data_IF_196834294776
#
_entry.id   IF_196834294776
#
_cell.length_a   1.000
_cell.length_b   1.000
_cell.length_c   1.000
_cell.angle_alpha   90.00
_cell.angle_beta   90.00
_cell.angle_gamma   90.00
#
_symmetry.space_group_name_H-M   'P 1'
#
loop_
_entity.id
_entity.type
_entity.pdbx_description
1 polymer ?
#
# COMPACT_ATOMS: atom_id res chain seq x y z
N UNK A 1 34.27 13.06 40.86
CA UNK A 1 33.88 13.56 39.48
C UNK A 1 33.41 11.93 38.99
N UNK A 2 32.28 11.56 38.75
CA UNK A 2 31.63 10.53 38.44
C UNK A 2 30.28 10.61 37.38
N UNK A 3 29.80 11.17 36.67
CA UNK A 3 28.73 11.51 36.17
C UNK A 3 28.75 12.38 35.23
N UNK A 4 29.71 12.11 34.40
CA UNK A 4 29.74 12.11 32.23
C UNK A 4 29.85 11.37 31.38
N UNK A 5 29.61 9.61 31.93
CA UNK A 5 30.40 8.86 31.00
C UNK A 5 29.40 7.82 30.37
N UNK A 6 27.68 8.31 30.53
CA UNK A 6 26.41 7.16 30.22
C UNK A 6 26.22 7.61 29.03
N UNK A 7 25.97 8.58 28.66
CA UNK A 7 24.81 9.87 27.69
C UNK A 7 25.41 9.91 26.23
N UNK A 8 26.87 9.25 26.14
CA UNK A 8 27.75 9.24 25.03
C UNK A 8 27.22 7.67 24.04
N UNK A 9 26.92 6.56 24.76
CA UNK A 9 26.71 5.44 24.27
C UNK A 9 25.51 4.89 23.40
N UNK A 10 24.56 6.07 23.97
CA UNK A 10 23.18 5.77 23.05
C UNK A 10 23.07 6.55 21.98
N UNK A 11 23.33 7.83 22.19
CA UNK A 11 23.67 8.74 20.55
C UNK A 11 24.77 7.67 19.37
N UNK A 12 25.34 6.75 19.56
CA UNK A 12 26.15 6.02 18.43
C UNK A 12 25.52 5.15 17.82
N UNK A 13 24.14 4.13 18.92
CA UNK A 13 23.72 3.28 18.35
C UNK A 13 22.17 4.27 17.47
N UNK A 14 22.05 5.35 17.90
CA UNK A 14 20.78 5.79 17.03
C UNK A 14 21.65 6.59 15.79
N UNK A 15 22.97 6.70 15.22
CA UNK A 15 23.55 7.32 14.06
C UNK A 15 23.67 5.91 12.95
N UNK A 16 24.02 5.17 13.72
CA UNK A 16 24.21 3.56 12.96
C UNK A 16 22.84 3.27 11.74
N UNK A 17 21.51 3.95 12.75
CA UNK A 17 20.50 3.88 11.94
C UNK A 17 20.42 4.41 10.33
N UNK A 18 20.85 5.81 10.95
CA UNK A 18 20.52 6.49 9.45
C UNK A 18 21.79 6.74 8.20
N UNK A 19 22.28 5.55 8.36
CA UNK A 19 23.40 5.50 7.06
C UNK A 19 22.67 4.70 6.02
N UNK A 20 21.58 3.88 6.30
CA UNK A 20 21.25 3.70 4.90
C UNK A 20 20.54 4.66 3.41
N UNK A 21 20.26 5.93 3.83
CA UNK A 21 19.99 7.07 3.35
C UNK A 21 20.57 7.77 2.31
N UNK A 22 21.49 7.10 1.36
CA UNK A 22 22.38 7.09 0.62
C UNK A 22 22.89 6.24 -0.56
N UNK A 23 21.46 6.12 -1.30
CA UNK A 23 21.79 5.19 -2.59
C UNK A 23 20.37 4.74 -3.12
N UNK A 24 19.87 5.23 -4.10
CA UNK A 24 20.17 5.65 -5.44
C UNK A 24 18.85 6.47 -6.12
N UNK A 25 18.94 7.49 -5.80
CA UNK A 25 17.97 8.38 -6.91
C UNK A 25 18.32 9.01 -7.36
N UNK A 26 19.46 7.96 -9.06
CA UNK A 26 19.97 8.73 -10.28
C UNK A 26 20.21 7.37 -11.16
N UNK A 27 19.57 6.30 -10.70
CA UNK A 27 19.65 5.29 -11.37
C UNK A 27 18.33 4.95 -12.28
N UNK A 28 18.02 5.42 -13.41
CA UNK A 28 17.35 5.53 -14.13
C UNK A 28 17.63 4.33 -15.10
N UNK A 29 17.68 3.47 -14.49
CA UNK A 29 17.69 2.36 -15.24
C UNK A 29 16.27 2.05 -15.85
N UNK A 30 16.08 1.13 -17.38
CA UNK A 30 15.02 0.70 -17.28
C UNK A 30 13.69 -0.12 -16.77
N UNK A 31 13.20 0.33 -15.60
CA UNK A 31 12.34 -0.45 -14.65
C UNK A 31 11.66 -1.07 -16.23
N UNK A 32 11.40 -2.55 -16.47
CA UNK A 32 10.87 -3.37 -17.22
C UNK A 32 9.57 -3.36 -16.60
N UNK A 33 8.98 -2.43 -15.58
CA UNK A 33 8.25 -2.67 -15.37
C UNK A 33 6.86 -1.97 -16.35
N UNK A 34 5.64 -2.35 -16.82
CA UNK A 34 5.09 -1.68 -17.54
C UNK A 34 4.05 -0.58 -17.08
N UNK A 35 4.48 0.52 -17.96
CA UNK A 35 3.63 1.68 -17.50
C UNK A 35 2.10 1.84 -17.95
N UNK A 36 0.92 1.90 -17.49
CA UNK A 36 -0.27 1.81 -18.19
C UNK A 36 -0.65 2.68 -19.00
N UNK A 37 -1.13 2.56 -20.01
CA UNK A 37 -1.71 3.32 -20.66
C UNK A 37 -2.85 3.34 -20.72
N UNK A 38 -3.79 3.32 -20.04
CA UNK A 38 -5.17 3.55 -19.90
C UNK A 38 -5.27 4.86 -19.52
N UNK A 39 -6.75 5.39 -19.68
CA UNK A 39 -7.11 6.62 -18.78
C UNK A 39 -7.50 5.80 -17.41
N UNK A 40 -7.06 6.58 -16.21
CA UNK A 40 -7.17 6.34 -14.62
C UNK A 40 -9.05 6.63 -15.10
N UNK A 41 -9.37 6.23 -14.22
CA UNK A 41 -11.38 6.51 -13.91
C UNK A 41 -11.05 7.88 -12.69
N UNK A 42 -12.71 8.93 -12.95
CA UNK A 42 -12.68 9.94 -12.24
C UNK A 42 -13.88 9.37 -11.73
N UNK A 43 -14.33 10.21 -10.33
CA UNK A 43 -15.24 10.48 -9.76
C UNK A 43 -15.29 9.27 -8.41
N UNK A 44 -16.35 8.71 -8.06
CA UNK A 44 -16.65 7.79 -6.95
C UNK A 44 -17.11 6.35 -7.73
N UNK A 45 -16.66 5.33 -7.35
CA UNK A 45 -17.26 3.78 -7.38
C UNK A 45 -16.89 2.99 -6.46
N UNK A 46 -18.07 2.39 -5.78
CA UNK A 46 -17.89 1.43 -4.07
C UNK A 46 -16.75 2.63 -3.40
N UNK A 47 -16.45 2.28 -2.57
CA UNK A 47 -15.26 2.59 -1.51
C UNK A 47 -14.44 3.75 -2.40
N UNK A 48 -14.14 3.80 -3.54
CA UNK A 48 -13.28 4.42 -3.79
C UNK A 48 -13.68 5.94 -4.39
N UNK A 49 -12.54 6.93 -4.22
CA UNK A 49 -12.64 8.15 -4.64
C UNK A 49 -10.87 8.26 -5.65
N UNK A 50 -11.44 8.47 -7.08
CA UNK A 50 -10.31 7.98 -8.22
C UNK A 50 -9.74 9.78 -8.10
N UNK A 51 -10.76 10.81 -7.95
CA UNK A 51 -10.44 11.97 -8.01
C UNK A 51 -9.57 12.59 -6.62
N UNK A 52 -10.16 12.09 -5.50
CA UNK A 52 -9.15 12.47 -4.11
C UNK A 52 -8.12 11.33 -4.44
N UNK A 53 -7.49 10.30 -4.65
CA UNK A 53 -6.83 9.52 -4.64
C UNK A 53 -6.66 8.46 -3.77
N UNK A 54 -8.02 8.26 -2.94
CA UNK A 54 -8.31 7.45 -1.81
C UNK A 54 -9.33 6.07 -2.04
N UNK A 55 -8.81 5.16 -0.84
CA UNK A 55 -10.37 4.34 -1.04
C UNK A 55 -10.68 4.40 0.83
N UNK A 56 -11.77 4.09 1.14
CA UNK A 56 -12.51 5.28 2.18
C UNK A 56 -12.83 3.47 2.81
N UNK A 57 -12.75 3.50 4.57
CA UNK A 57 -13.08 2.30 5.27
C UNK A 57 -13.47 3.42 6.50
N UNK A 58 -14.97 2.80 6.43
CA UNK A 58 -15.43 3.67 7.48
C UNK A 58 -16.29 4.66 7.37
N UNK A 59 -16.91 5.63 8.36
CA UNK A 59 -17.80 6.77 8.27
C UNK A 59 -17.84 7.36 9.44
N UNK A 60 -16.54 7.61 10.55
CA UNK A 60 -16.28 8.30 11.26
C UNK A 60 -15.76 9.83 10.73
N UNK A 61 -16.01 10.89 11.23
CA UNK A 61 -16.24 12.21 11.33
C UNK A 61 -15.02 12.93 10.88
N UNK A 62 -13.79 12.05 11.80
CA UNK A 62 -12.59 12.87 11.69
C UNK A 62 -11.99 11.59 10.53
N UNK A 63 -10.73 12.04 10.07
CA UNK A 63 -10.12 11.58 8.70
C UNK A 63 -8.68 11.01 8.59
N UNK A 64 -8.37 10.16 8.66
CA UNK A 64 -7.02 9.55 8.77
C UNK A 64 -6.82 8.99 7.28
N UNK A 65 -5.37 10.03 6.46
CA UNK A 65 -4.83 9.46 5.46
C UNK A 65 -3.34 8.51 5.93
N UNK A 66 -3.52 7.15 4.76
CA UNK A 66 -2.41 6.14 5.35
C UNK A 66 -1.67 6.10 3.57
N UNK A 67 -0.85 6.71 3.18
CA UNK A 67 -0.04 6.25 1.69
C UNK A 67 0.89 4.77 2.08
N UNK A 68 0.99 4.16 1.65
CA UNK A 68 1.24 2.68 1.64
C UNK A 68 1.93 2.54 0.20
N UNK A 69 2.57 1.61 0.09
CA UNK A 69 2.94 0.61 -0.83
C UNK A 69 2.91 -0.76 -0.65
N UNK A 70 2.35 -1.87 -1.34
CA UNK A 70 2.27 -2.85 -1.06
C UNK A 70 3.54 -3.84 -0.50
N UNK A 71 4.93 -3.31 -1.35
CA UNK A 71 5.67 -3.71 -1.55
C UNK A 71 6.77 -3.59 -0.16
N UNK A 72 6.41 -2.22 0.22
CA UNK A 72 7.23 -1.59 1.14
C UNK A 72 7.43 -2.32 2.59
N UNK A 73 8.15 -2.43 2.86
CA UNK A 73 8.68 -3.43 4.63
C UNK A 73 8.50 -2.29 5.34
N UNK A 74 8.52 -1.06 5.66
CA UNK A 74 8.42 0.19 6.28
C UNK A 74 6.56 0.64 6.18
N UNK A 75 5.79 0.13 5.08
CA UNK A 75 4.94 0.06 5.76
C UNK A 75 4.01 -1.23 5.97
N UNK A 76 4.73 -2.37 6.03
CA UNK A 76 4.52 -3.56 6.90
C UNK A 76 4.32 -3.62 8.11
N UNK A 77 5.79 -2.90 8.28
CA UNK A 77 5.61 -2.45 10.01
C UNK A 77 5.62 -1.19 10.36
N UNK A 78 4.86 -0.63 10.06
CA UNK A 78 3.38 -0.02 10.21
C UNK A 78 2.35 -0.50 10.32
N UNK A 79 2.09 -1.04 9.45
CA UNK A 79 0.62 -1.82 9.36
C UNK A 79 0.74 -3.04 10.88
N UNK A 80 1.93 -3.82 10.88
CA UNK A 80 1.87 -4.65 11.49
C UNK A 80 1.69 -3.24 13.66
N UNK A 81 2.07 -2.29 13.30
CA UNK A 81 1.95 -2.08 14.86
C UNK A 81 0.60 -1.46 15.04
N UNK A 82 0.05 -0.29 14.11
CA UNK A 82 -1.14 0.16 14.44
C UNK A 82 -2.30 -0.09 13.70
N UNK A 83 -2.44 -1.28 13.05
CA UNK A 83 -3.38 -2.30 12.30
C UNK A 83 -4.55 -2.28 12.94
N UNK A 84 -4.65 -2.80 14.66
CA UNK A 84 -5.47 -3.18 15.32
C UNK A 84 -5.97 -1.86 16.32
N UNK A 85 -5.38 -0.44 16.11
CA UNK A 85 -5.99 0.62 16.21
C UNK A 85 -6.38 1.15 15.07
N UNK A 86 -6.25 1.20 13.86
CA UNK A 86 -7.01 1.62 12.87
C UNK A 86 -8.31 0.70 12.74
N UNK A 87 -8.18 -0.27 13.45
CA UNK A 87 -9.70 -1.40 12.96
C UNK A 87 -10.73 -0.83 14.07
N UNK A 88 -10.04 -1.05 15.49
CA UNK A 88 -10.68 -0.63 16.51
C UNK A 88 -11.61 0.63 16.03
N UNK A 89 -10.76 1.63 16.08
CA UNK A 89 -11.55 3.04 15.40
C UNK A 89 -12.04 3.68 14.10
N UNK A 90 -12.09 2.22 13.31
CA UNK A 90 -13.10 2.07 11.81
C UNK A 90 -14.31 1.23 12.45
N UNK A 91 -14.47 0.16 13.41
CA UNK A 91 -15.27 -0.36 14.05
C UNK A 91 -16.44 0.63 15.26
N UNK A 92 -15.35 1.89 16.14
CA UNK A 92 -16.38 2.04 16.76
C UNK A 92 -16.79 3.59 16.11
N UNK A 93 -16.86 3.42 15.09
CA UNK A 93 -16.80 4.90 14.32
C UNK A 93 -16.53 6.53 14.39
N UNK A 94 -14.77 6.28 15.63
CA UNK A 94 -14.25 7.25 15.72
C UNK A 94 -13.45 7.75 14.59
N UNK A 95 -13.28 7.13 13.44
CA UNK A 95 -12.61 7.94 12.37
C UNK A 95 -13.16 6.85 10.78
N UNK A 96 -12.72 7.87 9.65
CA UNK A 96 -12.70 7.09 8.34
C UNK A 96 -11.42 7.71 8.41
N UNK A 97 -10.85 5.94 7.49
CA UNK A 97 -9.60 5.64 7.39
C UNK A 97 -10.05 6.15 5.74
N UNK A 98 -8.75 6.93 5.34
CA UNK A 98 -8.18 6.66 3.55
C UNK A 98 -7.19 5.91 2.93
N UNK A 99 -6.98 5.16 2.82
CA UNK A 99 -5.77 4.47 1.95
C UNK A 99 -5.43 4.86 0.67
N UNK A 100 -4.44 5.49 0.54
CA UNK A 100 -3.57 5.79 -0.84
C UNK A 100 -2.69 4.75 -1.27
N UNK A 101 -3.25 3.81 -1.91
CA UNK A 101 -2.01 2.94 -2.72
C UNK A 101 -1.11 3.43 -3.50
N UNK A 102 0.18 3.44 -3.55
CA UNK A 102 1.22 4.15 -4.24
C UNK A 102 2.02 3.07 -4.70
N UNK A 103 2.90 3.20 -5.62
CA UNK A 103 3.30 1.96 -6.44
C UNK A 103 5.38 2.03 -6.66
N UNK A 104 5.76 3.55 -5.98
CA UNK A 104 7.15 3.42 -5.75
C UNK A 104 8.10 2.35 -5.65
N UNK A 105 8.07 0.83 -5.55
CA UNK A 105 8.49 -0.08 -5.56
C UNK A 105 8.72 -0.80 -6.50
N UNK A 106 7.44 -0.55 -7.25
CA UNK A 106 7.09 -1.17 -8.89
C UNK A 106 8.54 -1.30 -9.39
N UNK A 107 9.68 -0.66 -9.45
CA UNK A 107 11.16 -0.64 -9.73
C UNK A 107 11.38 -2.10 -8.65
N UNK A 108 11.27 -2.24 -7.60
CA UNK A 108 11.68 -3.79 -6.68
C UNK A 108 10.93 -4.69 -6.86
N UNK A 109 10.47 -4.99 -8.08
CA UNK A 109 9.56 -6.37 -8.20
C UNK A 109 9.71 -6.84 -9.35
N UNK A 110 10.85 -7.16 -9.23
CA UNK A 110 11.88 -8.17 -10.69
C UNK A 110 10.89 -7.48 -12.12
N UNK A 111 10.38 -6.63 -12.26
CA UNK A 111 9.87 -5.98 -13.64
C UNK A 111 8.12 -6.60 -13.83
N UNK A 112 7.71 -7.11 -12.00
CA UNK A 112 6.49 -7.87 -12.57
C UNK A 112 5.38 -6.62 -12.34
N UNK A 113 5.45 -5.40 -11.65
CA UNK A 113 4.87 -4.27 -11.15
C UNK A 113 3.83 -4.66 -10.41
N UNK A 114 4.67 -5.19 -8.89
CA UNK A 114 3.68 -6.09 -8.05
C UNK A 114 3.23 -4.67 -7.10
N UNK A 115 3.52 -3.55 -6.84
CA UNK A 115 3.13 -2.45 -6.23
C UNK A 115 1.45 -2.00 -6.68
N UNK A 116 2.01 -2.22 -7.92
CA UNK A 116 0.79 -1.70 -9.22
C UNK A 116 -0.43 -2.68 -9.21
N UNK A 117 -0.45 -4.10 -9.27
CA UNK A 117 -0.85 -4.94 -9.15
C UNK A 117 -1.50 -5.36 -8.22
N UNK A 118 -1.30 -5.03 -6.67
CA UNK A 118 -1.60 -4.78 -5.32
C UNK A 118 -2.63 -3.65 -5.32
N UNK A 119 -2.62 -2.65 -5.85
CA UNK A 119 -2.93 -1.22 -5.47
C UNK A 119 -4.57 -1.91 -6.75
N UNK A 120 -4.34 -1.86 -7.60
CA UNK A 120 -5.10 -2.26 -8.64
C UNK A 120 -6.68 -3.45 -8.11
N UNK A 121 -5.58 -4.82 -7.06
CA UNK A 121 -6.65 -5.21 -6.48
C UNK A 121 -7.31 -4.71 -5.20
N UNK A 122 -6.45 -4.09 -4.65
CA UNK A 122 -7.35 -3.39 -4.03
C UNK A 122 -8.50 -2.45 -4.04
N UNK A 123 -8.29 -1.82 -5.48
CA UNK A 123 -9.54 -1.20 -5.84
C UNK A 123 -10.27 -1.60 -6.44
N UNK A 124 -10.41 -3.16 -7.02
CA UNK A 124 -11.48 -4.02 -6.98
C UNK A 124 -12.08 -4.62 -6.14
N UNK A 125 -11.46 -4.77 -4.64
CA UNK A 125 -12.01 -5.45 -3.91
C UNK A 125 -13.22 -3.90 -3.05
N UNK A 126 -12.22 -2.62 -3.52
CA UNK A 126 -13.18 -1.83 -2.83
C UNK A 126 -14.74 -1.02 -3.78
N UNK A 127 -14.11 -1.48 -5.47
CA UNK A 127 -15.37 -0.91 -6.35
C UNK A 127 -16.41 -2.03 -5.85
N UNK A 128 -16.33 -3.38 -5.14
CA UNK A 128 -17.16 -4.25 -5.13
C UNK A 128 -17.27 -5.00 -3.88
N UNK A 129 -16.76 -4.80 -2.51
CA UNK A 129 -17.31 -4.94 -1.24
C UNK A 129 -16.22 -4.02 -0.31
N UNK A 130 -16.95 -3.13 0.30
CA UNK A 130 -16.66 -2.03 1.00
C UNK A 130 -16.01 -2.96 2.45
N UNK A 131 -16.55 -4.10 2.58
CA UNK A 131 -16.50 -4.09 3.75
C UNK A 131 -15.25 -5.24 4.16
N UNK A 132 -14.38 -5.82 2.95
CA UNK A 132 -13.25 -6.39 2.55
C UNK A 132 -12.38 -5.58 2.51
N UNK A 133 -12.24 -4.57 2.67
CA UNK A 133 -11.58 -3.44 2.14
C UNK A 133 -9.83 -3.68 2.95
N UNK A 134 -10.33 -3.13 4.11
CA UNK A 134 -9.45 -2.99 5.14
C UNK A 134 -8.80 -4.37 5.90
N UNK A 135 -9.37 -5.73 5.98
CA UNK A 135 -9.19 -7.10 6.13
C UNK A 135 -8.33 -7.26 4.74
N UNK A 136 -8.57 -7.09 3.26
CA UNK A 136 -7.55 -7.29 2.35
C UNK A 136 -6.25 -5.91 2.13
N UNK A 137 -6.63 -5.06 2.75
CA UNK A 137 -5.21 -4.47 2.33
C UNK A 137 -4.28 -5.02 3.77
N UNK A 138 -5.21 -5.38 5.42
CA UNK A 138 -4.38 -5.50 5.86
C UNK A 138 -3.66 -7.13 5.43
N UNK A 139 -4.34 -7.87 4.73
CA UNK A 139 -3.91 -9.57 4.04
C UNK A 139 -2.74 -8.86 2.79
N UNK A 140 -2.53 -8.09 2.45
CA UNK A 140 -1.12 -7.73 1.35
C UNK A 140 0.08 -7.68 2.57
N UNK A 141 0.15 -7.51 3.50
CA UNK A 141 1.10 -7.43 4.93
C UNK A 141 1.57 -8.89 5.22
N UNK A 142 0.74 -9.83 5.65
CA UNK A 142 0.33 -10.92 5.82
C UNK A 142 1.12 -11.94 4.62
N UNK A 143 2.84 -12.28 5.77
CA UNK A 143 3.90 -12.86 4.49
C UNK A 143 4.07 -12.21 3.37
N UNK A 144 4.59 -10.41 3.42
CA UNK A 144 4.34 -9.56 2.62
C UNK A 144 6.21 -10.21 1.83
N UNK A 145 5.88 -10.06 0.41
CA UNK A 145 6.83 -10.08 -0.42
C UNK A 145 8.01 -9.44 0.07
N UNK A 146 9.32 -9.94 -0.23
CA UNK A 146 10.48 -8.81 0.03
C UNK A 146 10.66 -8.11 -1.23
N UNK A 147 11.16 -6.91 -1.21
CA UNK A 147 11.95 -6.47 -2.43
C UNK A 147 13.14 -6.97 -2.86
N UNK A 148 12.65 -7.00 -4.37
CA UNK A 148 13.74 -7.51 -5.00
C UNK A 148 13.11 -8.71 -5.54
N UNK A 149 12.23 -9.33 -5.14
CA UNK A 149 11.38 -10.69 -5.80
C UNK A 149 10.38 -10.04 -6.61
N UNK A 150 9.47 -11.54 -7.24
CA UNK A 150 8.40 -11.12 -8.18
C UNK A 150 7.14 -10.38 -7.65
N UNK A 151 7.27 -10.68 -6.20
CA UNK A 151 5.92 -10.39 -5.28
C UNK A 151 4.79 -11.20 -5.76
N UNK A 152 3.52 -11.25 -4.89
CA UNK A 152 2.60 -12.16 -5.28
C UNK A 152 1.80 -12.07 -6.59
N UNK A 153 1.55 -13.45 -7.25
CA UNK A 153 0.57 -13.45 -8.56
C UNK A 153 -0.53 -13.03 -8.40
N UNK A 154 -1.48 -12.74 -9.60
CA UNK A 154 -2.89 -12.23 -9.35
C UNK A 154 -3.82 -12.86 -8.93
N UNK A 155 -2.95 -14.58 -9.16
CA UNK A 155 -4.11 -15.87 -8.53
C UNK A 155 -3.72 -15.51 -6.68
N UNK A 156 -2.59 -15.23 -6.58
CA UNK A 156 -2.53 -15.33 -5.09
C UNK A 156 -3.26 -13.85 -4.51
N UNK A 157 -3.38 -12.80 -5.05
CA UNK A 157 -4.19 -11.58 -4.63
C UNK A 157 -5.45 -12.01 -4.81
N UNK A 158 -6.27 -12.54 -5.68
CA UNK A 158 -7.71 -12.53 -5.42
C UNK A 158 -7.60 -13.94 -4.54
N UNK A 159 -6.80 -15.08 -4.27
CA UNK A 159 -6.93 -15.93 -3.11
C UNK A 159 -7.15 -14.70 -1.76
N UNK A 160 -5.77 -14.01 -1.38
CA UNK A 160 -6.21 -13.24 -0.23
C UNK A 160 -7.52 -12.39 -0.23
N UNK A 161 -8.06 -11.97 -1.55
CA UNK A 161 -9.55 -11.20 -1.51
C UNK A 161 -10.23 -12.14 -0.23
N UNK A 162 -10.40 -13.31 -1.51
CA UNK A 162 -11.36 -13.96 -0.92
C UNK A 162 -11.22 -14.15 0.32
N UNK A 163 -9.99 -14.67 1.15
CA UNK A 163 -9.44 -15.03 2.10
C UNK A 163 -10.24 -13.64 3.39
N UNK A 164 -9.95 -12.76 3.09
CA UNK A 164 -10.85 -11.36 3.71
C UNK A 164 -11.69 -11.02 3.33
N UNK A 165 -12.83 -12.26 2.90
CA UNK A 165 -14.29 -11.96 2.62
C UNK A 165 -14.55 -11.10 1.84
N UNK A 166 -13.84 -11.04 0.27
CA UNK A 166 -14.12 -10.37 -1.09
C UNK A 166 -14.98 -11.72 -1.30
N UNK A 167 -15.68 -11.09 -2.37
CA UNK A 167 -16.14 -11.65 -3.76
C UNK A 167 -15.34 -11.83 -4.79
N UNK A 168 -15.53 -12.82 -5.63
CA UNK A 168 -14.41 -13.03 -6.93
C UNK A 168 -13.67 -11.86 -7.84
N UNK A 169 -13.10 -11.10 -7.58
CA UNK A 169 -12.08 -10.37 -7.87
C UNK A 169 -11.51 -10.50 -9.41
N UNK A 170 -11.66 -11.98 -9.66
CA UNK A 170 -10.89 -12.42 -10.97
C UNK A 170 -10.75 -11.44 -12.30
N UNK A 171 -12.71 -11.40 -12.76
CA UNK A 171 -12.37 -10.75 -13.85
C UNK A 171 -12.14 -9.08 -13.80
N UNK A 172 -12.42 -8.78 -12.10
CA UNK A 172 -12.18 -7.19 -12.02
C UNK A 172 -10.48 -6.97 -12.18
N UNK A 173 -9.48 -7.84 -11.65
CA UNK A 173 -8.24 -7.91 -11.53
C UNK A 173 -7.62 -8.02 -13.51
N UNK A 174 -8.03 -9.00 -13.68
CA UNK A 174 -8.03 -9.34 -15.40
C UNK A 174 -7.99 -8.25 -16.57
N UNK A 175 -9.15 -7.10 -15.91
CA UNK A 175 -9.67 -6.10 -16.61
C UNK A 175 -9.05 -4.95 -16.28
N UNK A 176 -7.91 -4.86 -14.75
CA UNK A 176 -7.91 -3.90 -14.05
C UNK A 176 -6.55 -2.41 -14.47
N UNK A 177 -6.68 -2.13 -15.93
CA UNK A 177 -5.79 -1.82 -16.88
C UNK A 177 -6.14 -0.18 -16.48
N UNK A 178 -7.24 0.25 -16.56
CA UNK A 178 -7.78 1.70 -15.42
C UNK A 178 -7.03 1.92 -14.30
N UNK A 179 -7.19 0.77 -12.97
CA UNK A 179 -6.59 1.08 -11.79
C UNK A 179 -5.50 0.94 -11.51
N UNK A 180 -4.71 0.33 -12.77
CA UNK A 180 -2.94 0.40 -12.65
C UNK A 180 -2.72 1.32 -13.46
N UNK A 181 -3.46 2.10 -14.07
CA UNK A 181 -3.28 3.80 -14.40
C UNK A 181 -3.06 4.96 -13.54
N UNK A 182 -4.64 4.69 -12.77
CA UNK A 182 -4.70 5.22 -11.24
C UNK A 182 -4.02 5.46 -10.44
N UNK A 183 -3.38 4.10 -10.22
CA UNK A 183 -2.35 3.94 -8.93
C UNK A 183 -0.88 4.34 -9.11
N UNK A 184 -0.59 4.57 -10.73
CA UNK A 184 1.04 4.74 -10.78
C UNK A 184 0.64 6.21 -10.85
N UNK A 185 -0.50 6.84 -11.39
CA UNK A 185 -1.02 8.19 -11.39
C UNK A 185 -0.98 8.94 -10.61
N UNK A 186 -1.58 8.60 -9.02
CA UNK A 186 -2.04 8.62 -7.93
C UNK A 186 -0.04 8.95 -7.38
N UNK A 187 0.57 7.97 -7.52
CA UNK A 187 2.41 8.06 -7.19
C UNK A 187 2.67 8.92 -7.74
N UNK A 188 2.55 9.34 -8.95
CA UNK A 188 3.79 10.63 -9.93
C UNK A 188 2.73 11.83 -9.10
N UNK A 189 1.85 12.17 -8.62
CA UNK A 189 1.28 13.29 -8.13
C UNK A 189 1.27 13.69 -6.85
N UNK A 190 1.20 12.78 -5.87
CA UNK A 190 1.63 12.32 -4.64
C UNK A 190 2.45 13.19 -3.78
#
# INVERSE_FOLDING_TARGET
MRRAAAAAVLAVAVVAVVASVAGCSLLGGASNVPVATDAPPTGTDGAVDFDGGFITVGDGAKKVDVWFDAMCPVCGAFEQTNGDTFDSAVEDGSITLRLHPLTFLDAASNGTGYSTRAAAALTCVAVTDRNAVLPFYQALYTDQPEENSDGLTDKELVKRASDAGSSDISSCLADSGPYKAWAQANTANS
#
